data_IF_266690547190
#
_entry.id   IF_266690547190
#
_cell.length_a   1.000
_cell.length_b   1.000
_cell.length_c   1.000
_cell.angle_alpha   90.00
_cell.angle_beta   90.00
_cell.angle_gamma   90.00
#
_symmetry.space_group_name_H-M   'P 1'
#
loop_
_entity.id
_entity.type
_entity.pdbx_description
1 polymer ?
#
# COMPACT_ATOMS: atom_id res chain seq x y z
N UNK A 1 -0.13 -27.56 22.53
CA UNK A 1 -1.00 -27.09 21.91
C UNK A 1 -0.38 -25.83 21.78
N UNK A 2 -0.01 -25.45 20.34
CA UNK A 2 -0.04 -24.23 19.31
C UNK A 2 -0.69 -23.67 19.30
N UNK A 3 -0.55 -22.20 20.34
CA UNK A 3 -1.58 -21.28 20.42
C UNK A 3 -1.84 -20.28 18.66
N UNK A 4 -2.82 -20.73 18.09
CA UNK A 4 -2.75 -20.09 16.82
C UNK A 4 -3.04 -18.59 16.47
N UNK A 5 -2.29 -17.83 16.64
CA UNK A 5 -2.48 -16.19 16.52
C UNK A 5 -2.80 -15.97 15.64
N UNK A 6 -4.13 -15.15 15.80
CA UNK A 6 -5.15 -14.38 14.83
C UNK A 6 -4.62 -12.92 14.63
N UNK A 7 -5.42 -12.71 13.83
CA UNK A 7 -5.20 -11.12 13.17
C UNK A 7 -5.32 -10.02 14.22
N UNK A 8 -4.94 -9.01 14.60
CA UNK A 8 -4.83 -8.27 15.66
C UNK A 8 -5.05 -7.00 14.87
N UNK A 9 -6.27 -6.38 14.98
CA UNK A 9 -6.09 -4.74 14.23
C UNK A 9 -6.87 -3.83 14.89
N UNK A 10 -6.79 -2.44 14.99
CA UNK A 10 -7.31 -1.18 16.01
C UNK A 10 -7.38 -0.22 15.29
N UNK A 11 -8.67 0.49 15.90
CA UNK A 11 -9.69 1.85 15.33
C UNK A 11 -7.97 2.96 15.62
N UNK A 12 -8.09 3.87 14.96
CA UNK A 12 -6.95 5.09 15.13
C UNK A 12 -7.69 6.35 14.77
N UNK A 13 -7.18 7.20 15.48
CA UNK A 13 -7.57 8.35 14.82
C UNK A 13 -6.94 9.42 13.86
N UNK A 14 -6.97 8.81 12.56
CA UNK A 14 -6.80 9.13 10.64
C UNK A 14 -6.55 10.90 11.11
N UNK A 15 -5.14 10.87 10.50
CA UNK A 15 -5.13 12.57 10.26
C UNK A 15 -5.09 12.53 8.85
N UNK A 16 -5.88 13.56 8.46
CA UNK A 16 -6.43 13.65 7.21
C UNK A 16 -6.98 14.58 6.56
N UNK A 17 -6.91 15.10 5.31
CA UNK A 17 -7.19 16.42 4.62
C UNK A 17 -8.84 17.01 4.73
N UNK A 18 -8.79 18.14 5.12
CA UNK A 18 -10.74 18.28 5.05
C UNK A 18 -11.27 17.95 3.80
N UNK A 19 -12.47 18.02 3.63
CA UNK A 19 -13.37 17.66 2.33
C UNK A 19 -12.88 18.50 0.82
N UNK A 20 -13.23 19.99 1.62
CA UNK A 20 -12.73 20.84 0.29
C UNK A 20 -11.38 20.57 -0.07
N UNK A 21 -10.42 20.31 0.99
CA UNK A 21 -9.06 20.06 0.21
C UNK A 21 -8.52 18.93 -0.57
N UNK A 22 -9.38 17.76 0.00
CA UNK A 22 -8.80 16.73 -0.29
C UNK A 22 -8.51 16.04 -2.38
N UNK A 23 -8.66 16.73 -2.96
CA UNK A 23 -7.90 16.74 -4.42
C UNK A 23 -6.88 17.09 -4.63
N UNK A 24 -6.67 17.96 -3.71
CA UNK A 24 -5.26 19.19 -3.67
C UNK A 24 -4.51 18.20 -2.72
N UNK A 25 -4.72 17.83 -2.11
CA UNK A 25 -3.95 17.11 -1.06
C UNK A 25 -3.48 15.60 -1.41
N UNK A 26 -4.64 15.04 -1.69
CA UNK A 26 -4.47 13.75 -2.54
C UNK A 26 -3.25 13.50 -3.28
N UNK A 27 -2.24 11.99 -3.35
CA UNK A 27 -1.50 11.93 -4.19
C UNK A 27 -1.33 10.21 -4.55
N UNK A 28 -0.80 9.84 -6.01
CA UNK A 28 -0.28 8.48 -5.80
C UNK A 28 0.98 8.29 -4.93
N UNK A 29 1.10 6.79 -4.44
CA UNK A 29 2.20 6.25 -3.77
C UNK A 29 3.68 7.03 -4.28
N UNK A 30 4.39 6.77 -3.60
CA UNK A 30 5.65 7.41 -3.74
C UNK A 30 6.76 6.65 -4.80
N UNK A 31 6.28 5.65 -4.90
CA UNK A 31 7.33 4.52 -5.78
C UNK A 31 6.73 4.11 -7.20
N UNK A 32 5.56 4.82 -7.56
CA UNK A 32 5.14 5.14 -9.01
C UNK A 32 5.55 5.98 -9.44
N UNK A 33 6.06 6.75 -9.43
CA UNK A 33 6.61 8.07 -10.04
C UNK A 33 8.22 8.56 -9.26
N UNK A 34 8.79 8.84 -10.28
CA UNK A 34 10.56 9.47 -10.02
C UNK A 34 10.12 11.14 -9.31
N UNK A 35 11.56 11.31 -8.90
CA UNK A 35 11.42 12.97 -8.36
C UNK A 35 10.90 14.15 -9.36
N UNK A 36 11.31 13.83 -10.75
CA UNK A 36 11.33 14.91 -11.86
C UNK A 36 9.43 14.67 -12.40
N UNK A 37 8.95 13.86 -12.00
CA UNK A 37 7.30 13.79 -11.98
C UNK A 37 6.75 13.94 -11.05
N UNK A 38 7.10 13.95 -9.88
CA UNK A 38 6.41 14.39 -8.44
C UNK A 38 6.55 15.63 -8.51
N UNK A 39 7.63 16.49 -9.08
CA UNK A 39 7.98 17.85 -9.16
C UNK A 39 6.63 18.53 -10.34
N UNK A 40 6.85 17.80 -11.12
CA UNK A 40 5.51 18.09 -12.60
C UNK A 40 4.58 18.11 -11.75
N UNK A 41 4.10 16.75 -11.71
CA UNK A 41 2.57 16.84 -10.98
C UNK A 41 2.43 17.75 -9.30
N UNK A 42 3.24 18.01 -8.72
CA UNK A 42 2.95 19.17 -7.61
C UNK A 42 3.11 20.80 -8.37
N UNK A 43 3.39 21.20 -8.70
CA UNK A 43 3.55 22.45 -9.63
C UNK A 43 2.39 23.09 -9.48
N UNK A 44 2.70 24.17 -8.76
CA UNK A 44 2.06 25.42 -8.52
C UNK A 44 0.55 24.71 -7.16
N UNK A 45 1.00 23.82 -6.58
CA UNK A 45 0.23 23.21 -5.50
C UNK A 45 0.92 22.85 -4.04
N UNK A 46 0.71 23.86 -3.02
CA UNK A 46 1.51 23.47 -1.80
C UNK A 46 1.67 22.65 -0.92
N UNK A 47 -0.28 22.29 -1.38
CA UNK A 47 -1.06 21.19 -0.72
C UNK A 47 -0.62 20.12 -0.88
N UNK A 48 -0.17 19.82 -1.99
CA UNK A 48 0.36 18.37 -2.42
C UNK A 48 0.48 17.22 -1.61
N UNK A 49 0.84 16.09 -1.47
CA UNK A 49 1.37 15.28 -0.41
C UNK A 49 2.92 14.96 -0.66
N UNK A 50 3.20 15.01 -2.09
CA UNK A 50 4.03 14.80 -2.18
C UNK A 50 5.48 15.86 -1.85
N UNK A 51 4.80 16.74 -1.40
CA UNK A 51 6.26 17.40 -0.24
C UNK A 51 6.23 16.80 0.98
N UNK A 52 5.51 16.25 1.69
CA UNK A 52 5.92 15.39 2.58
C UNK A 52 6.49 13.75 2.07
N UNK A 53 6.21 13.05 0.90
CA UNK A 53 6.34 11.61 0.82
C UNK A 53 7.31 11.43 -0.13
N UNK A 54 8.31 12.64 -0.76
CA UNK A 54 8.89 13.08 -2.21
C UNK A 54 9.49 14.58 -1.86
N UNK A 55 9.91 14.71 -0.34
CA UNK A 55 10.28 16.19 -0.01
C UNK A 55 11.65 16.43 -0.82
N UNK A 56 12.24 15.73 -1.63
CA UNK A 56 13.41 16.47 -2.42
C UNK A 56 12.58 17.39 -3.51
N UNK A 57 11.45 17.14 -3.79
CA UNK A 57 10.82 18.35 -4.48
C UNK A 57 11.17 19.75 -4.15
N UNK A 58 11.36 19.75 -2.78
CA UNK A 58 11.15 21.40 -2.12
C UNK A 58 13.08 21.88 -2.49
N UNK A 59 13.43 20.99 -3.20
CA UNK A 59 15.03 21.38 -2.94
C UNK A 59 15.60 21.57 -4.67
N UNK A 60 16.44 21.75 -4.87
CA UNK A 60 17.06 21.73 -6.38
C UNK A 60 17.21 20.47 -7.36
N UNK A 61 16.87 20.61 -8.30
CA UNK A 61 16.98 19.29 -9.16
C UNK A 61 18.68 18.92 -8.82
N UNK A 62 18.09 17.50 -8.82
CA UNK A 62 19.45 16.71 -8.61
C UNK A 62 20.01 16.65 -7.32
N UNK A 63 19.00 16.93 -6.31
CA UNK A 63 19.13 17.00 -4.87
C UNK A 63 19.12 15.28 -4.73
N UNK A 64 20.03 14.97 -3.67
CA UNK A 64 19.98 13.16 -3.62
C UNK A 64 18.74 13.18 -2.45
N UNK A 65 17.93 12.15 -2.85
CA UNK A 65 16.48 12.35 -2.28
C UNK A 65 16.73 11.17 -0.77
N UNK A 66 17.98 10.86 -0.72
CA UNK A 66 18.36 10.69 0.54
C UNK A 66 19.25 11.02 1.78
N UNK A 67 19.37 12.50 1.39
CA UNK A 67 20.27 13.37 1.99
C UNK A 67 19.10 13.78 3.73
N UNK A 68 19.66 14.22 4.42
CA UNK A 68 19.38 13.85 5.83
C UNK A 68 18.42 15.54 5.86
N UNK A 69 18.77 16.26 4.79
CA UNK A 69 17.72 17.50 4.68
C UNK A 69 16.41 17.39 4.37
N UNK A 70 16.71 16.59 3.25
CA UNK A 70 15.25 15.73 3.12
C UNK A 70 14.20 15.19 3.36
N UNK A 71 14.78 14.60 4.95
CA UNK A 71 13.65 13.73 5.65
C UNK A 71 13.49 14.40 6.25
N UNK A 72 14.71 15.66 6.96
CA UNK A 72 13.92 16.71 7.94
C UNK A 72 12.55 17.78 7.08
N UNK A 73 13.04 17.91 6.13
CA UNK A 73 12.09 18.63 5.23
C UNK A 73 10.70 18.11 5.08
N UNK A 74 10.73 16.83 4.81
CA UNK A 74 9.40 16.12 5.13
C UNK A 74 9.10 15.85 6.58
N UNK A 75 8.90 16.29 7.74
CA UNK A 75 8.58 16.35 9.03
C UNK A 75 8.53 17.97 9.25
N UNK A 76 8.97 18.77 8.23
CA UNK A 76 8.79 20.14 8.40
C UNK A 76 7.51 20.30 7.78
N UNK A 77 7.44 19.51 6.73
CA UNK A 77 6.45 19.90 5.65
C UNK A 77 4.73 18.99 6.28
N UNK A 78 5.06 17.93 7.21
CA UNK A 78 3.97 17.25 7.68
C UNK A 78 3.54 18.03 9.12
N UNK A 79 4.43 18.32 9.68
CA UNK A 79 3.93 19.63 10.74
C UNK A 79 3.15 20.67 9.98
N UNK A 80 3.64 21.27 9.09
CA UNK A 80 2.93 22.54 8.59
C UNK A 80 1.73 22.43 7.83
N UNK A 81 1.62 21.34 7.61
CA UNK A 81 -0.20 20.56 6.80
C UNK A 81 -1.24 20.98 8.10
N UNK A 82 -0.72 20.03 9.13
CA UNK A 82 -1.03 20.49 10.28
C UNK A 82 -1.54 21.28 11.13
N UNK A 83 -0.51 22.46 10.99
CA UNK A 83 -0.78 23.99 11.23
C UNK A 83 -1.99 24.71 10.71
N UNK A 84 -1.62 24.16 9.34
CA UNK A 84 -2.24 25.48 8.39
C UNK A 84 -3.79 24.32 8.05
N UNK A 85 -3.72 23.72 8.88
CA UNK A 85 -5.43 22.82 8.56
C UNK A 85 -5.54 22.18 7.56
N UNK A 86 -4.75 21.93 6.48
CA UNK A 86 -4.43 21.12 5.07
C UNK A 86 -5.10 19.02 5.72
N UNK A 87 -4.29 19.24 6.45
CA UNK A 87 -4.18 17.90 7.52
C UNK A 87 -4.95 17.82 8.73
N UNK A 88 -6.10 17.04 9.11
CA UNK A 88 -6.72 17.40 10.93
C UNK A 88 -6.61 15.86 11.12
N UNK A 89 -6.53 15.79 12.39
CA UNK A 89 -6.33 14.52 12.89
C UNK A 89 -8.16 14.32 13.36
N UNK A 90 -8.70 13.33 13.32
CA UNK A 90 -10.07 12.63 13.50
C UNK A 90 -9.80 12.80 15.82
N UNK A 91 -11.14 13.34 16.02
CA UNK A 91 -11.08 13.26 17.32
C UNK A 91 -11.41 11.95 18.23
N UNK A 92 -11.90 11.06 17.71
CA UNK A 92 -12.49 9.56 17.79
C UNK A 92 -11.30 8.28 16.93
N UNK A 93 -11.15 7.24 17.85
CA UNK A 93 -10.80 6.58 17.21
C UNK A 93 -11.58 5.57 16.37
N UNK A 94 -11.42 5.66 14.65
CA UNK A 94 -12.53 4.64 13.96
C UNK A 94 -11.44 4.04 12.63
N UNK A 95 -12.72 2.83 12.04
CA UNK A 95 -12.20 2.39 10.80
C UNK A 95 -12.92 3.33 10.18
N UNK A 96 -12.13 2.96 8.85
CA UNK A 96 -12.38 3.51 7.32
C UNK A 96 -12.50 2.96 6.01
N UNK A 97 -13.84 3.34 5.55
CA UNK A 97 -13.72 2.52 4.17
C UNK A 97 -12.88 3.28 3.17
N UNK A 98 -12.11 2.95 2.13
CA UNK A 98 -11.39 3.37 1.09
C UNK A 98 -11.93 2.61 0.13
N UNK A 99 -12.43 3.08 -1.16
CA UNK A 99 -13.00 2.35 -2.36
C UNK A 99 -11.92 3.34 -3.72
N UNK A 100 -11.56 2.16 -4.02
CA UNK A 100 -10.82 2.46 -5.56
C UNK A 100 -11.62 1.88 -6.47
N UNK A 101 -11.86 2.94 -7.41
CA UNK A 101 -12.55 2.90 -8.99
C UNK A 101 -11.57 2.09 -9.88
N UNK A 102 -11.25 1.46 -10.84
CA UNK A 102 -10.26 1.51 -12.38
C UNK A 102 -11.06 0.70 -12.82
N UNK A 103 -10.80 1.62 -14.32
CA UNK A 103 -11.12 0.62 -15.36
C UNK A 103 -13.14 0.34 -15.11
N UNK A 104 -13.77 0.56 -14.71
CA UNK A 104 -14.92 0.39 -14.16
C UNK A 104 -15.40 -0.54 -13.06
N UNK A 105 -14.02 -1.43 -12.63
CA UNK A 105 -14.47 -1.95 -11.58
C UNK A 105 -13.90 -0.80 -10.34
N UNK A 106 -14.66 -1.03 -8.71
CA UNK A 106 -14.69 -0.61 -7.69
C UNK A 106 -14.78 -1.44 -6.83
N UNK A 107 -12.88 -1.30 -5.99
CA UNK A 107 -12.94 -2.49 -4.58
C UNK A 107 -13.15 -1.52 -3.27
N UNK A 108 -13.08 -2.08 -2.41
CA UNK A 108 -14.04 -1.64 -0.99
C UNK A 108 -13.05 -2.10 -0.07
N UNK A 109 -12.38 -1.43 0.70
CA UNK A 109 -11.07 -1.90 1.66
C UNK A 109 -11.52 -1.22 3.08
N UNK A 110 -11.23 -1.89 3.85
CA UNK A 110 -11.20 -1.17 5.43
C UNK A 110 -9.68 -0.37 5.61
N UNK A 111 -10.02 0.28 6.31
CA UNK A 111 -8.44 1.01 6.73
C UNK A 111 -8.64 0.79 8.30
N UNK A 112 -7.69 0.36 8.57
CA UNK A 112 -7.13 -0.25 10.27
C UNK A 112 -5.85 -0.06 10.32
N UNK A 113 -5.33 -0.01 11.70
CA UNK A 113 -4.24 0.27 12.51
C UNK A 113 -3.80 -1.74 12.30
N UNK A 114 -3.11 -2.26 11.53
CA UNK A 114 -2.43 -3.80 11.44
C UNK A 114 -1.65 -3.49 12.69
N UNK A 115 -1.17 -4.77 13.05
CA UNK A 115 -0.32 -4.94 14.38
C UNK A 115 1.03 -5.34 14.29
N UNK A 116 1.56 -4.70 14.76
CA UNK A 116 3.33 -4.78 14.25
C UNK A 116 3.71 -6.57 14.87
N UNK A 117 3.28 -6.82 15.99
CA UNK A 117 3.91 -8.36 16.44
C UNK A 117 3.37 -9.39 15.20
N UNK A 118 2.04 -9.02 14.40
CA UNK A 118 1.56 -9.74 13.69
C UNK A 118 2.49 -10.43 12.24
N UNK A 119 3.50 -8.88 11.86
CA UNK A 119 4.41 -8.91 11.16
C UNK A 119 5.36 -9.54 11.41
N UNK A 120 5.65 -9.36 12.51
CA UNK A 120 6.87 -10.02 13.28
C UNK A 120 7.07 -11.71 13.28
N UNK A 121 5.78 -12.49 13.48
CA UNK A 121 5.30 -13.47 13.73
C UNK A 121 4.83 -14.59 12.76
N UNK A 122 4.48 -13.61 11.58
CA UNK A 122 4.20 -13.86 10.23
C UNK A 122 2.45 -14.26 9.98
N UNK A 123 1.30 -14.48 10.91
CA UNK A 123 0.35 -14.07 10.60
C UNK A 123 -0.08 -12.71 9.39
N UNK A 124 1.02 -11.75 9.40
CA UNK A 124 0.69 -11.15 8.29
C UNK A 124 1.81 -11.76 6.97
N UNK A 125 1.56 -12.77 5.88
CA UNK A 125 2.23 -13.46 5.59
C UNK A 125 2.99 -12.50 3.97
N UNK A 126 4.12 -12.47 3.88
CA UNK A 126 4.76 -11.92 2.89
C UNK A 126 4.65 -12.28 1.81
N UNK A 127 5.51 -12.19 0.73
CA UNK A 127 5.58 -13.01 -0.86
C UNK A 127 6.73 -12.11 -1.46
N UNK A 128 7.60 -11.50 -0.83
CA UNK A 128 8.82 -11.12 -1.46
C UNK A 128 9.59 -10.43 0.03
N UNK A 129 10.74 -10.74 -0.87
CA UNK A 129 12.13 -10.51 0.29
C UNK A 129 12.03 -8.70 -0.15
N UNK A 130 12.04 -8.10 1.33
CA UNK A 130 12.78 -6.70 0.95
C UNK A 130 13.88 -6.31 0.75
N UNK A 131 14.17 -5.55 0.08
CA UNK A 131 15.73 -4.77 -0.44
C UNK A 131 16.01 -3.51 0.99
N UNK A 132 17.15 -4.00 1.75
CA UNK A 132 17.83 -3.39 2.67
C UNK A 132 17.71 -1.92 2.72
N UNK A 133 18.30 -1.57 1.53
CA UNK A 133 18.22 0.45 1.25
C UNK A 133 16.61 0.76 1.02
N UNK A 134 15.99 0.28 0.25
CA UNK A 134 14.59 0.82 0.50
C UNK A 134 13.58 0.65 2.02
N UNK A 135 14.30 -0.40 2.44
CA UNK A 135 13.85 -0.62 4.06
C UNK A 135 14.05 0.24 4.95
N UNK A 136 15.68 0.46 4.28
CA UNK A 136 16.40 1.99 5.42
C UNK A 136 15.23 3.10 5.30
N UNK A 137 15.12 3.12 4.18
CA UNK A 137 14.77 4.78 3.30
C UNK A 137 13.53 4.86 4.05
N UNK A 138 12.69 4.19 3.87
CA UNK A 138 11.15 3.60 4.59
C UNK A 138 10.62 4.42 6.17
N UNK A 139 12.34 3.43 7.17
CA UNK A 139 12.23 3.51 8.28
C UNK A 139 12.70 4.85 8.62
N UNK A 140 13.79 5.41 7.94
CA UNK A 140 13.87 6.78 8.46
C UNK A 140 12.40 7.60 8.29
N UNK A 141 11.60 7.63 7.00
CA UNK A 141 10.57 8.73 6.86
C UNK A 141 9.54 8.20 8.23
N UNK A 142 9.40 7.02 8.47
CA UNK A 142 8.78 6.57 9.59
C UNK A 142 9.19 7.47 10.79
N UNK A 143 10.16 7.21 11.14
CA UNK A 143 10.88 7.66 12.86
C UNK A 143 10.71 9.27 12.69
N UNK A 144 10.99 9.91 11.22
CA UNK A 144 11.18 11.73 10.77
C UNK A 144 10.25 12.23 11.67
N UNK A 145 8.97 11.70 10.50
CA UNK A 145 7.39 12.01 10.75
C UNK A 145 6.66 11.37 11.89
N UNK A 146 7.17 10.42 12.72
CA UNK A 146 6.86 9.84 13.68
C UNK A 146 5.14 9.14 13.55
N UNK A 147 4.81 8.95 12.05
CA UNK A 147 3.59 8.45 11.70
C UNK A 147 4.17 7.73 10.57
N UNK A 148 2.65 6.75 9.99
CA UNK A 148 3.07 6.07 8.84
C UNK A 148 2.12 6.96 8.03
N UNK A 149 2.66 7.85 6.88
CA UNK A 149 1.76 8.48 6.15
C UNK A 149 1.39 8.00 5.02
N UNK A 150 1.72 6.67 4.53
CA UNK A 150 1.34 5.75 3.19
C UNK A 150 0.84 4.62 3.41
N UNK A 151 -0.60 4.45 3.30
CA UNK A 151 -1.15 2.71 3.65
C UNK A 151 -0.47 2.03 3.60
N UNK A 152 -0.24 0.33 4.25
CA UNK A 152 -0.17 -0.61 2.99
C UNK A 152 -1.16 -1.02 2.33
N UNK A 153 -1.02 -2.24 1.39
CA UNK A 153 -2.61 -3.26 0.88
C UNK A 153 -2.17 -4.36 1.44
N UNK A 154 -3.41 -5.04 2.18
CA UNK A 154 -3.55 -6.11 2.07
C UNK A 154 -4.76 -6.76 1.69
N UNK A 155 -4.83 -8.37 1.62
CA UNK A 155 -6.04 -8.93 1.37
C UNK A 155 -6.10 -9.82 2.75
N UNK A 156 -7.62 -10.08 2.54
CA UNK A 156 -8.18 -11.08 3.58
C UNK A 156 -8.88 -12.29 3.25
N UNK A 157 -9.19 -13.06 4.05
CA UNK A 157 -9.91 -14.05 3.63
C UNK A 157 -11.41 -13.82 3.55
N UNK A 158 -12.43 -13.64 2.23
CA UNK A 158 -14.20 -13.57 2.02
C UNK A 158 -14.49 -13.53 3.54
N UNK A 159 -15.45 -12.56 3.92
CA UNK A 159 -16.09 -12.75 5.18
C UNK A 159 -17.81 -11.85 4.64
N UNK A 160 -18.36 -12.51 4.94
CA UNK A 160 -19.72 -11.91 4.73
C UNK A 160 -20.24 -11.17 5.90
N UNK A 161 -20.04 -10.87 7.07
CA UNK A 161 -20.34 -10.08 7.84
C UNK A 161 -19.68 -8.54 8.07
N UNK A 162 -18.25 -8.47 7.27
CA UNK A 162 -17.36 -7.67 7.14
C UNK A 162 -18.55 -7.00 5.73
N UNK A 163 -18.41 -7.87 4.71
CA UNK A 163 -19.54 -7.65 3.07
C UNK A 163 -20.35 -6.62 3.81
N UNK A 164 -21.19 -6.96 4.93
CA UNK A 164 -22.54 -6.49 5.08
C UNK A 164 -22.76 -4.69 5.63
N UNK A 165 -21.26 -4.98 6.91
CA UNK A 165 -20.86 -3.59 7.15
C UNK A 165 -20.60 -2.75 6.28
N UNK A 166 -19.59 -3.37 5.16
CA UNK A 166 -19.34 -1.99 4.12
C UNK A 166 -20.31 -1.92 3.46
N UNK A 167 -21.40 -2.59 2.84
CA UNK A 167 -22.84 -2.18 2.12
C UNK A 167 -23.01 -1.06 3.00
N UNK A 168 -23.43 -1.43 4.17
CA UNK A 168 -24.51 -0.55 4.93
C UNK A 168 -23.82 1.38 4.97
N UNK A 169 -22.84 1.02 5.38
CA UNK A 169 -22.05 2.75 5.32
C UNK A 169 -21.65 3.30 3.46
N UNK A 170 -21.52 2.06 2.62
CA UNK A 170 -21.37 2.57 1.27
C UNK A 170 -22.70 2.77 0.71
N UNK A 171 -23.76 2.62 1.22
CA UNK A 171 -25.68 3.12 0.90
C UNK A 171 -25.26 4.75 1.39
N UNK A 172 -24.27 5.10 2.07
CA UNK A 172 -24.30 6.83 2.64
C UNK A 172 -23.70 7.18 1.86
N UNK A 173 -24.28 8.69 1.92
CA UNK A 173 -22.85 10.22 1.55
C UNK A 173 -21.56 9.97 2.24
N UNK A 174 -20.68 9.22 1.06
CA UNK A 174 -18.95 9.88 1.18
C UNK A 174 -18.63 10.65 1.88
N UNK A 175 -17.29 10.93 2.47
CA UNK A 175 -16.81 12.28 2.97
C UNK A 175 -16.00 12.32 2.13
N UNK A 176 -15.17 11.33 1.27
CA UNK A 176 -14.79 11.72 0.34
C UNK A 176 -15.23 10.87 -1.20
N UNK A 177 -15.40 12.17 -2.69
CA UNK A 177 -15.53 11.29 -4.07
C UNK A 177 -15.58 12.03 -4.70
N UNK A 178 -14.05 11.66 -5.33
CA UNK A 178 -13.60 12.45 -6.93
C UNK A 178 -12.80 11.60 -6.97
N UNK A 179 -12.54 11.91 -8.50
CA UNK A 179 -11.79 11.28 -9.61
C UNK A 179 -10.47 11.77 -9.72
N UNK A 180 -9.38 11.43 -9.61
CA UNK A 180 -7.89 11.87 -10.16
C UNK A 180 -7.88 12.02 -11.30
N UNK A 181 -6.81 13.38 -11.30
CA UNK A 181 -7.22 14.00 -12.82
C UNK A 181 -5.87 12.91 -13.80
N UNK A 182 -4.85 12.32 -12.45
CA UNK A 182 -3.77 11.91 -13.42
C UNK A 182 -3.81 10.93 -14.39
N UNK A 183 -4.59 10.10 -13.51
CA UNK A 183 -4.52 8.94 -14.08
C UNK A 183 -6.47 8.30 -14.11
N UNK A 184 -6.81 8.91 -13.82
CA UNK A 184 -8.86 8.84 -13.72
C UNK A 184 -9.46 8.06 -13.36
N UNK A 185 -8.82 7.61 -12.07
CA UNK A 185 -9.15 6.45 -10.85
C UNK A 185 -10.13 7.34 -9.95
N UNK A 186 -11.06 7.09 -9.25
CA UNK A 186 -12.26 7.16 -8.44
C UNK A 186 -11.59 6.81 -7.35
N UNK A 187 -12.06 7.35 -6.27
CA UNK A 187 -11.57 7.52 -4.94
C UNK A 187 -12.90 8.18 -3.78
N UNK A 188 -13.07 7.08 -3.17
CA UNK A 188 -14.24 7.40 -2.54
C UNK A 188 -13.85 6.39 -0.91
N UNK A 189 -14.44 7.36 -0.03
CA UNK A 189 -14.06 7.03 1.25
C UNK A 189 -14.99 7.55 2.42
N UNK A 190 -15.06 6.39 3.49
CA UNK A 190 -16.37 6.72 4.30
C UNK A 190 -15.61 6.56 5.75
N UNK A 191 -16.43 6.72 6.81
CA UNK A 191 -16.06 6.84 8.42
C UNK A 191 -16.60 5.96 8.76
N UNK A 192 -16.05 4.95 9.62
CA UNK A 192 -17.13 4.11 10.42
C UNK A 192 -16.67 4.43 11.54
N UNK A 193 -17.62 5.05 12.21
CA UNK A 193 -17.21 5.81 13.90
C UNK A 193 -18.41 5.23 15.24
N UNK A 194 -19.18 4.27 14.59
CA UNK A 194 -19.95 3.39 15.43
C UNK A 194 -19.35 2.29 15.86
N UNK A 195 -19.54 2.65 17.46
CA UNK A 195 -19.16 1.09 18.18
C UNK A 195 -19.12 -0.28 17.91
N UNK A 196 -20.67 -0.32 17.78
CA UNK A 196 -20.83 -1.49 17.88
C UNK A 196 -20.24 -2.16 16.63
N UNK A 197 -20.43 -1.07 15.36
CA UNK A 197 -19.37 -1.75 14.22
C UNK A 197 -18.07 -1.57 13.99
N UNK A 198 -17.63 -0.95 14.79
CA UNK A 198 -15.99 -1.11 15.11
C UNK A 198 -15.69 -2.69 16.04
N UNK A 199 -16.58 -2.57 17.09
CA UNK A 199 -16.51 -4.22 17.56
C UNK A 199 -16.74 -5.19 16.92
N UNK A 200 -17.62 -5.06 16.23
CA UNK A 200 -17.86 -6.58 15.14
C UNK A 200 -16.82 -6.42 14.01
N UNK A 201 -16.42 -5.43 13.27
CA UNK A 201 -14.81 -5.57 12.38
C UNK A 201 -14.11 -6.07 13.27
N UNK A 202 -13.30 -5.65 14.36
CA UNK A 202 -11.92 -6.34 15.12
C UNK A 202 -12.10 -7.38 15.24
N UNK A 203 -13.67 -8.03 16.13
CA UNK A 203 -13.78 -9.38 16.35
C UNK A 203 -14.02 -10.26 15.01
N UNK A 204 -14.33 -9.77 13.98
CA UNK A 204 -14.09 -10.48 11.93
C UNK A 204 -12.50 -11.04 12.03
N UNK A 205 -11.79 -9.69 12.28
CA UNK A 205 -10.42 -10.11 11.62
C UNK A 205 -9.64 -11.18 13.08
N UNK A 206 -9.69 -11.11 14.57
CA UNK A 206 -9.80 -12.10 15.40
C UNK A 206 -10.33 -13.45 15.10
N UNK A 207 -10.07 -13.35 13.89
CA UNK A 207 -10.70 -15.19 13.58
C UNK A 207 -10.20 -15.26 12.51
N UNK A 208 -9.47 -14.60 11.84
CA UNK A 208 -8.64 -14.80 10.53
C UNK A 208 -7.69 -15.01 11.11
N UNK A 209 -6.98 -16.56 10.58
CA UNK A 209 -5.42 -16.89 10.80
C UNK A 209 -4.08 -16.24 10.25
N UNK A 210 -4.78 -15.67 8.90
CA UNK A 210 -3.48 -14.57 8.64
C UNK A 210 -4.33 -13.37 7.74
N UNK A 211 -3.18 -12.23 7.56
CA UNK A 211 -3.77 -11.41 6.48
C UNK A 211 -2.69 -11.67 5.28
N UNK A 212 -2.71 -11.14 4.09
CA UNK A 212 -1.72 -11.37 3.22
C UNK A 212 -1.18 -9.57 2.41
N UNK A 213 0.01 -9.88 2.42
CA UNK A 213 0.46 -8.51 1.97
C UNK A 213 0.09 -8.63 0.26
N UNK A 214 -0.86 -7.64 -0.35
CA UNK A 214 -1.05 -7.93 -1.09
C UNK A 214 0.44 -6.43 -2.33
N UNK A 215 0.56 -5.58 -1.63
CA UNK A 215 1.53 -4.09 -2.02
C UNK A 215 2.35 -3.78 -0.72
N UNK A 216 3.28 -2.90 -0.95
CA UNK A 216 3.56 -2.35 0.19
C UNK A 216 4.57 -3.11 1.34
N UNK A 217 5.35 -3.89 0.77
CA UNK A 217 6.47 -4.83 1.30
C UNK A 217 7.33 -4.33 2.15
N UNK A 218 7.93 -2.69 1.78
CA UNK A 218 8.88 -2.17 1.93
C UNK A 218 8.53 -0.83 3.25
N UNK A 219 7.11 -0.41 2.78
CA UNK A 219 6.52 -0.05 3.66
C UNK A 219 6.13 -1.08 4.91
N UNK A 220 5.01 -1.87 5.26
CA UNK A 220 5.26 -2.70 5.88
C UNK A 220 6.31 -3.58 6.46
N UNK A 221 7.67 -3.56 6.46
CA UNK A 221 8.65 -3.57 6.91
C UNK A 221 8.96 -3.05 7.60
N UNK A 222 9.27 -1.23 7.40
CA UNK A 222 9.79 -0.40 7.43
C UNK A 222 8.80 -0.02 9.39
N UNK A 223 7.13 -0.15 8.84
CA UNK A 223 6.69 0.35 10.29
C UNK A 223 6.47 -0.90 11.23
N UNK A 224 7.14 -2.36 11.11
CA UNK A 224 7.16 -3.03 11.85
C UNK A 224 8.56 -3.07 12.17
N UNK A 225 9.15 -2.60 11.79
CA UNK A 225 10.77 -2.58 12.34
C UNK A 225 10.53 -1.28 13.33
N UNK A 226 10.55 -0.42 12.76
CA UNK A 226 10.27 1.20 13.76
C UNK A 226 9.80 1.17 14.86
N UNK A 227 8.42 0.07 14.68
CA UNK A 227 7.35 -0.13 15.80
C UNK A 227 7.87 -0.97 16.78
N UNK A 228 9.10 -1.96 16.24
CA UNK A 228 9.76 -3.00 17.16
C UNK A 228 10.70 -1.90 18.10
N UNK A 229 11.65 -1.65 17.41
CA UNK A 229 12.63 -0.69 17.38
C UNK A 229 12.13 0.48 19.10
N UNK A 230 10.64 0.90 18.77
CA UNK A 230 10.27 1.80 19.90
C UNK A 230 9.51 1.27 21.10
N UNK A 231 8.73 0.16 21.12
CA UNK A 231 8.70 -1.22 21.32
C UNK A 231 9.79 -0.90 22.57
N UNK A 232 11.38 -1.61 22.25
CA UNK A 232 12.63 -1.62 22.65
C UNK A 232 12.77 -1.08 23.67
N UNK A 233 12.79 0.32 23.35
CA UNK A 233 13.08 2.03 23.93
C UNK A 233 11.98 2.18 24.90
N UNK A 234 11.06 1.39 25.09
CA UNK A 234 10.15 2.50 26.12
C UNK A 234 10.45 1.26 27.22
N UNK A 235 11.16 1.42 28.61
CA UNK A 235 10.69 0.51 29.91
C UNK A 235 9.21 0.32 30.14
N UNK A 236 8.31 1.20 29.48
CA UNK A 236 7.15 1.31 29.91
C UNK A 236 5.87 0.27 29.04
N UNK A 237 6.49 -0.36 28.01
CA UNK A 237 5.90 -0.63 27.12
C UNK A 237 4.48 -1.48 27.64
N UNK A 238 3.63 -1.47 27.01
CA UNK A 238 2.49 -2.14 27.28
C UNK A 238 1.64 -3.43 26.16
N UNK A 239 2.07 -2.50 24.60
CA UNK A 239 1.12 -3.42 23.44
C UNK A 239 0.44 -2.39 23.00
N UNK A 240 -0.39 -1.71 23.86
CA UNK A 240 -1.57 -0.83 22.95
C UNK A 240 -0.63 0.55 22.62
N UNK A 241 0.40 0.92 22.83
CA UNK A 241 0.80 2.18 21.74
C UNK A 241 0.34 2.02 20.56
N UNK A 242 0.44 3.32 20.58
CA UNK A 242 0.09 3.59 18.85
C UNK A 242 1.48 2.99 17.71
N UNK A 243 2.46 3.13 18.01
CA UNK A 243 3.91 2.59 17.58
C UNK A 243 3.47 0.87 17.23
N UNK A 244 2.46 0.00 17.84
CA UNK A 244 2.67 -1.08 17.79
C UNK A 244 1.45 -1.48 16.39
N UNK A 245 1.01 -0.43 16.10
CA UNK A 245 -0.06 -0.66 14.89
C UNK A 245 0.78 0.40 13.96
N UNK A 246 0.45 -0.17 12.12
CA UNK A 246 0.79 0.55 11.37
C UNK A 246 -0.58 0.46 10.02
N UNK A 247 -0.66 1.90 9.53
CA UNK A 247 -2.03 1.76 8.79
C UNK A 247 -1.51 0.66 7.38
N UNK A 248 -3.19 0.16 7.38
CA UNK A 248 -3.47 -0.88 6.20
C UNK A 248 -4.44 -0.70 5.78
N UNK A 249 -4.34 -0.73 4.42
CA UNK A 249 -6.13 -0.89 3.83
C UNK A 249 -5.99 -2.25 3.63
N UNK A 250 -7.07 -3.02 4.11
CA UNK A 250 -7.42 -4.46 3.95
C UNK A 250 -8.76 -4.81 3.17
N UNK A 251 -8.49 -5.49 1.83
CA UNK A 251 -9.89 -6.00 0.92
C UNK A 251 -9.78 -7.38 1.00
N UNK A 252 -10.63 -7.94 0.76
CA UNK A 252 -11.68 -9.17 0.39
C UNK A 252 -10.72 -9.85 -0.65
N UNK A 253 -10.37 -11.07 -0.81
CA UNK A 253 -9.38 -11.71 -1.84
C UNK A 253 -10.75 -11.75 -2.82
N UNK A 254 -11.92 -11.71 -2.93
CA UNK A 254 -12.58 -11.76 -4.14
C UNK A 254 -12.87 -10.55 -4.58
N UNK A 255 -12.14 -9.58 -4.02
CA UNK A 255 -12.61 -8.11 -5.17
C UNK A 255 -11.42 -7.52 -5.45
N UNK A 256 -9.86 -8.48 -5.28
CA UNK A 256 -8.68 -8.24 -6.08
C UNK A 256 -8.69 -8.89 -7.47
N UNK A 257 -7.90 -8.55 -8.15
CA UNK A 257 -7.94 -9.14 -9.66
C UNK A 257 -6.65 -9.06 -9.47
N UNK A 258 -5.22 -10.25 -10.13
CA UNK A 258 -3.74 -10.51 -9.95
C UNK A 258 -4.01 -10.18 -11.38
N UNK A 259 -2.67 -9.07 -11.63
CA UNK A 259 -2.81 -8.05 -13.20
C UNK A 259 -1.12 -9.26 -13.86
N UNK A 260 -1.11 -8.93 -14.52
CA UNK A 260 0.02 -9.61 -15.41
C UNK A 260 1.62 -9.03 -14.80
N UNK A 261 2.43 -9.22 -14.34
CA UNK A 261 3.93 -8.77 -14.02
C UNK A 261 5.13 -8.84 -15.08
N UNK A 262 5.10 -8.14 -16.08
CA UNK A 262 5.54 -8.22 -17.30
C UNK A 262 6.95 -7.85 -17.02
N UNK A 263 8.05 -8.48 -17.54
CA UNK A 263 9.49 -8.61 -17.74
C UNK A 263 9.96 -8.10 -19.08
N UNK A 264 10.52 -7.14 -19.27
CA UNK A 264 11.43 -6.96 -20.53
C UNK A 264 12.42 -7.41 -20.73
N UNK A 265 13.24 -7.75 -21.31
CA UNK A 265 14.68 -8.68 -21.71
C UNK A 265 15.18 -7.68 -22.09
N UNK A 266 16.52 -7.08 -22.06
CA UNK A 266 17.09 -6.73 -22.67
C UNK A 266 18.04 -7.16 -23.78
N UNK A 267 18.51 -8.51 -23.92
CA UNK A 267 19.04 -9.17 -24.90
C UNK A 267 19.01 -10.49 -24.77
N UNK A 268 19.31 -11.51 -25.61
CA UNK A 268 19.80 -12.71 -24.87
C UNK A 268 20.73 -13.31 -24.87
N UNK A 269 21.54 -12.97 -24.77
CA UNK A 269 23.28 -12.74 -23.85
C UNK A 269 23.74 -13.60 -25.27
N UNK A 270 23.43 -12.95 -26.02
CA UNK A 270 24.22 -13.80 -27.40
C UNK A 270 23.79 -14.73 -28.44
N UNK A 271 22.63 -15.28 -27.84
CA UNK A 271 22.08 -16.15 -28.21
C UNK A 271 20.60 -16.01 -29.59
N UNK A 272 20.76 -16.63 -30.45
CA UNK A 272 19.79 -16.87 -31.28
C UNK A 272 18.53 -17.24 -30.71
N UNK A 273 17.04 -16.52 -31.02
CA UNK A 273 15.74 -17.21 -30.68
C UNK A 273 15.79 -18.48 -30.53
N UNK A 274 16.46 -19.00 -31.71
CA UNK A 274 16.13 -20.70 -31.39
C UNK A 274 17.15 -21.33 -29.87
N UNK A 275 18.05 -20.60 -30.29
CA UNK A 275 19.41 -21.32 -29.22
C UNK A 275 18.65 -21.07 -27.60
N UNK A 276 18.12 -19.90 -27.18
CA UNK A 276 17.21 -19.10 -25.93
C UNK A 276 15.82 -20.25 -25.68
N UNK A 277 15.49 -20.32 -26.99
CA UNK A 277 13.96 -21.27 -26.73
C UNK A 277 14.43 -22.54 -26.17
N UNK A 278 15.65 -23.22 -26.99
CA UNK A 278 16.04 -24.52 -26.94
C UNK A 278 16.58 -24.41 -25.17
N UNK A 279 17.48 -23.01 -24.39
CA UNK A 279 17.62 -23.66 -23.48
C UNK A 279 16.95 -23.26 -22.76
N UNK A 280 15.68 -22.33 -23.06
CA UNK A 280 14.11 -22.52 -22.51
C UNK A 280 13.96 -24.08 -21.97
N UNK A 281 13.31 -24.52 -23.23
CA UNK A 281 13.24 -26.06 -23.07
C UNK A 281 13.72 -27.32 -21.96
N UNK A 282 15.33 -26.78 -21.56
CA UNK A 282 15.56 -27.70 -20.80
C UNK A 282 15.14 -27.77 -19.48
N UNK A 283 14.47 -26.45 -19.16
CA UNK A 283 13.52 -26.69 -17.85
C UNK A 283 12.35 -26.61 -17.65
N UNK A 284 11.84 -25.87 -19.07
CA UNK A 284 10.44 -26.06 -18.89
C UNK A 284 9.72 -26.76 -20.41
N UNK A 285 8.36 -26.67 -20.91
CA UNK A 285 8.03 -27.48 -21.83
C UNK A 285 7.62 -26.17 -22.62
N UNK A 286 7.95 -25.87 -24.09
CA UNK A 286 7.71 -24.69 -24.67
C UNK A 286 6.77 -25.24 -25.89
N UNK A 287 5.65 -24.43 -25.87
CA UNK A 287 4.75 -24.83 -27.01
C UNK A 287 4.73 -23.60 -28.04
N UNK A 288 4.39 -23.02 -29.21
CA UNK A 288 4.48 -21.92 -29.89
C UNK A 288 2.73 -21.66 -29.94
N UNK A 289 2.51 -20.76 -29.83
CA UNK A 289 1.04 -19.84 -29.75
C UNK A 289 0.56 -19.23 -30.33
N UNK A 290 1.59 -19.05 -31.43
CA UNK A 290 1.55 -18.00 -32.94
C UNK A 290 1.54 -16.39 -32.26
N UNK A 291 1.06 -15.61 -33.21
CA UNK A 291 1.30 -14.04 -33.60
C UNK A 291 -0.06 -13.46 -31.96
N UNK A 292 -0.57 -14.11 -32.29
CA UNK A 292 -1.78 -13.21 -31.27
C UNK A 292 -1.54 -13.33 -29.42
N UNK A 293 -1.93 -12.49 -28.86
CA UNK A 293 -1.45 -12.25 -27.58
C UNK A 293 -2.13 -13.46 -26.71
N UNK A 294 -1.00 -13.96 -26.43
CA UNK A 294 -1.24 -15.13 -25.56
C UNK A 294 -0.95 -15.29 -24.39
N UNK A 295 -2.14 -15.14 -23.27
CA UNK A 295 -1.94 -15.02 -21.60
C UNK A 295 -1.57 -16.51 -21.12
N UNK A 296 -1.05 -16.63 -19.99
CA UNK A 296 -0.83 -18.04 -19.31
C UNK A 296 -2.13 -18.14 -18.42
N UNK A 297 -2.40 -19.86 -18.84
CA UNK A 297 -3.80 -20.26 -18.69
C UNK A 297 -4.18 -20.61 -17.08
N UNK A 298 -3.24 -21.10 -16.08
CA UNK A 298 -2.84 -21.04 -14.92
C UNK A 298 -1.58 -20.94 -13.59
N UNK A 299 -1.15 -21.44 -12.69
CA UNK A 299 -0.17 -21.45 -12.08
C UNK A 299 0.93 -22.33 -12.83
N UNK A 300 2.23 -21.39 -12.58
CA UNK A 300 3.36 -22.35 -12.89
C UNK A 300 3.09 -21.96 -14.50
N UNK A 301 2.21 -21.62 -15.32
CA UNK A 301 2.33 -21.19 -16.96
C UNK A 301 3.02 -19.96 -16.93
N UNK A 302 3.94 -19.64 -17.79
CA UNK A 302 4.29 -18.66 -18.25
C UNK A 302 3.95 -18.33 -19.85
N UNK A 303 3.49 -16.97 -20.32
CA UNK A 303 4.04 -16.12 -21.89
C UNK A 303 5.15 -15.81 -21.91
N UNK A 304 5.30 -15.94 -23.21
CA UNK A 304 7.18 -15.37 -23.71
C UNK A 304 6.53 -14.57 -25.43
N UNK A 305 6.96 -13.62 -25.22
CA UNK A 305 7.07 -13.31 -26.40
C UNK A 305 8.25 -12.63 -27.08
N UNK A 306 8.61 -13.45 -28.48
CA UNK A 306 9.91 -13.73 -28.81
C UNK A 306 9.82 -13.58 -30.10
N UNK A 307 10.59 -12.69 -30.88
CA UNK A 307 10.71 -12.82 -32.40
C UNK A 307 9.33 -12.96 -32.86
N UNK A 308 8.39 -11.84 -32.63
CA UNK A 308 7.20 -11.76 -33.44
C UNK A 308 5.82 -12.78 -33.03
N UNK A 309 6.54 -14.10 -31.78
CA UNK A 309 5.76 -15.06 -31.73
C UNK A 309 5.67 -15.31 -30.52
N UNK A 310 4.77 -15.68 -29.83
CA UNK A 310 4.64 -15.94 -28.57
C UNK A 310 4.63 -17.25 -27.91
N UNK A 311 5.11 -18.02 -26.90
CA UNK A 311 4.89 -19.04 -26.59
C UNK A 311 4.50 -19.91 -25.09
N UNK A 312 4.21 -20.64 -24.98
CA UNK A 312 3.89 -21.02 -23.66
C UNK A 312 4.72 -21.85 -22.76
#
# INVERSE_FOLDING_TARGET
YTLTTMATIKPFKGIRPPQDLVEQVASRPYDVLNSAEAREEAAGNEKSLYHIIKPEIDFPVGTDEHDERVYRKAAENFRMFQDKGWLVQDDKENYYIYAQTMNGKTQYGLVVGAYVPDYMNGVIKKHELTRRDKEEDRMKHVRVNNANIEPVFFAYPDNAVLDAVIARYTAQKPVYDFVAPDDGFGHTFWIIDRQEDIEVITKEFAKMPALYIADGHHRSAAAALVGAEKAGQNPNHRGDEEYNYFMAVCFPANQLTIIDYNRVVKDLNGLTPGEFLAAVGKNFTVEEKGTEIYKPAGLHNFSLYLDGKWYS
#
